data_IF_208647569659
#
_entry.id   IF_208647569659
#
_cell.length_a   1.000
_cell.length_b   1.000
_cell.length_c   1.000
_cell.angle_alpha   90.00
_cell.angle_beta   90.00
_cell.angle_gamma   90.00
#
_symmetry.space_group_name_H-M   'P 1'
#
loop_
_entity.id
_entity.type
_entity.pdbx_description
1 polymer ?
#
# COMPACT_ATOMS: atom_id res chain seq x y z
N UNK A 1 41.83 30.12 0.76
CA UNK A 1 40.42 29.44 1.29
C UNK A 1 39.84 28.65 0.13
N UNK A 2 39.86 26.94 1.18
CA UNK A 2 39.09 26.00 0.79
C UNK A 2 37.48 26.07 1.00
N UNK A 3 37.18 25.99 0.25
CA UNK A 3 35.60 25.46 0.65
C UNK A 3 35.32 24.28 0.82
N UNK A 4 35.48 24.03 2.30
CA UNK A 4 34.39 22.47 2.31
C UNK A 4 33.05 22.70 1.70
N UNK A 5 32.77 21.79 0.70
CA UNK A 5 31.76 21.42 0.15
C UNK A 5 31.37 20.58 0.94
N UNK A 6 30.34 20.51 2.02
CA UNK A 6 29.74 19.28 2.90
C UNK A 6 28.73 19.30 1.55
N UNK A 7 28.75 17.83 1.41
CA UNK A 7 27.39 17.21 0.42
C UNK A 7 25.94 17.39 1.70
N UNK A 8 25.82 18.11 1.28
CA UNK A 8 24.28 18.61 2.02
C UNK A 8 23.09 17.76 1.39
N UNK A 9 23.83 16.30 1.24
CA UNK A 9 23.07 15.13 -0.13
C UNK A 9 22.29 13.81 0.86
N UNK A 10 22.53 13.98 2.15
CA UNK A 10 21.53 12.72 2.98
C UNK A 10 20.93 13.22 3.60
N UNK A 11 19.98 14.28 3.50
CA UNK A 11 18.62 14.12 4.25
C UNK A 11 17.77 13.35 3.39
N UNK A 12 17.66 12.24 2.80
CA UNK A 12 16.93 10.38 2.81
C UNK A 12 15.89 11.12 3.67
N UNK A 13 14.78 11.44 2.72
CA UNK A 13 13.34 11.44 4.00
C UNK A 13 13.00 10.18 3.95
N UNK A 14 13.46 8.94 4.55
CA UNK A 14 12.99 7.87 4.24
C UNK A 14 11.63 7.52 5.08
N UNK A 15 10.77 7.22 4.40
CA UNK A 15 9.22 6.95 4.85
C UNK A 15 9.27 5.32 5.88
N UNK A 16 8.59 5.27 6.74
CA UNK A 16 8.73 4.28 7.41
C UNK A 16 7.41 3.56 7.51
N UNK A 17 6.98 2.38 6.84
CA UNK A 17 5.54 1.64 7.29
C UNK A 17 5.89 0.63 7.94
N UNK A 18 4.39 1.18 8.80
CA UNK A 18 4.35 0.15 10.09
C UNK A 18 3.18 -1.19 10.32
N UNK A 19 3.23 -1.65 10.41
CA UNK A 19 1.95 -2.78 11.21
C UNK A 19 2.38 -3.27 12.24
N UNK A 20 1.16 -2.84 12.65
CA UNK A 20 0.78 -2.74 14.34
C UNK A 20 -0.54 -3.41 14.59
N UNK A 21 -0.17 -4.11 15.92
CA UNK A 21 -1.61 -4.96 16.44
C UNK A 21 -2.27 -4.24 16.82
N UNK A 22 -3.92 -4.07 16.28
CA UNK A 22 -4.53 -3.13 16.88
C UNK A 22 -5.36 -3.32 18.13
N UNK A 23 -5.20 -4.36 18.64
CA UNK A 23 -5.82 -4.66 20.08
C UNK A 23 -4.60 -4.07 21.13
N UNK A 24 -3.14 -4.55 20.68
CA UNK A 24 -2.57 -4.02 21.69
C UNK A 24 -1.23 -2.97 21.66
N UNK A 25 -1.15 -2.30 20.29
CA UNK A 25 -0.56 -1.44 19.85
C UNK A 25 0.29 -1.58 19.50
N UNK A 26 1.06 -2.84 19.48
CA UNK A 26 2.67 -3.59 19.45
C UNK A 26 2.82 -3.17 18.09
N UNK A 27 4.53 -2.74 17.97
CA UNK A 27 4.58 -2.78 16.66
C UNK A 27 4.95 -4.16 16.31
N UNK A 28 4.27 -4.66 15.31
CA UNK A 28 4.54 -6.26 14.28
C UNK A 28 5.68 -6.38 13.73
N UNK A 29 6.10 -5.21 12.77
CA UNK A 29 7.47 -5.34 12.17
C UNK A 29 6.77 -3.72 11.54
N UNK A 30 8.46 -3.49 10.24
CA UNK A 30 8.62 -2.47 9.50
C UNK A 30 9.08 -2.26 8.85
N UNK A 31 8.77 -1.33 7.40
CA UNK A 31 9.48 -1.55 6.03
C UNK A 31 9.94 0.26 6.11
N UNK A 32 11.36 0.15 5.77
CA UNK A 32 11.57 1.27 4.59
C UNK A 32 11.03 1.40 3.31
N UNK A 33 10.47 2.04 3.20
CA UNK A 33 9.63 2.91 1.90
C UNK A 33 10.56 3.66 1.42
N UNK A 34 10.66 3.68 0.29
CA UNK A 34 10.76 4.93 -0.98
C UNK A 34 10.33 5.59 -1.38
N UNK A 35 10.92 6.76 -1.69
CA UNK A 35 9.36 8.25 -2.10
C UNK A 35 8.76 7.38 -3.18
N UNK A 36 7.91 7.61 -2.81
CA UNK A 36 6.57 6.85 -4.16
C UNK A 36 6.42 5.55 -4.25
N UNK A 37 7.24 4.75 -2.89
CA UNK A 37 7.05 3.69 -3.31
C UNK A 37 6.47 2.49 -3.37
N UNK A 38 5.34 0.80 -3.51
CA UNK A 38 4.46 0.53 -3.39
C UNK A 38 4.56 -0.38 -2.74
N UNK A 39 3.55 -1.09 -2.07
CA UNK A 39 3.84 -2.18 -1.38
C UNK A 39 2.47 -2.98 -1.58
N UNK A 40 2.41 -4.57 -1.29
CA UNK A 40 0.80 -4.70 -1.65
C UNK A 40 0.50 -5.56 -0.13
N UNK A 41 -0.77 -5.54 0.01
CA UNK A 41 -1.53 -6.90 0.94
C UNK A 41 -2.06 -7.41 0.46
N UNK A 42 -2.07 -8.92 0.81
CA UNK A 42 -3.00 -10.34 0.53
C UNK A 42 -3.37 -10.90 1.81
N UNK A 43 -5.22 -11.07 1.61
CA UNK A 43 -5.26 -11.79 2.77
C UNK A 43 -6.79 -12.05 2.57
N UNK A 44 -7.12 -13.34 2.79
CA UNK A 44 -8.32 -14.83 2.73
C UNK A 44 -9.45 -13.36 3.20
N UNK A 45 -10.24 -13.25 2.64
CA UNK A 45 -12.16 -12.59 3.11
C UNK A 45 -12.22 -13.72 3.01
N UNK A 46 -13.14 -13.42 5.12
CA UNK A 46 -13.83 -14.25 5.33
C UNK A 46 -15.35 -14.96 5.20
N UNK A 47 -15.98 -13.98 4.18
CA UNK A 47 -17.39 -14.42 4.09
C UNK A 47 -17.15 -15.17 2.22
N UNK A 48 -15.86 -14.89 1.67
CA UNK A 48 -15.81 -15.52 0.09
C UNK A 48 -14.55 -16.34 0.32
N UNK A 49 -14.11 -16.72 1.15
CA UNK A 49 -12.87 -17.53 1.22
C UNK A 49 -12.17 -18.07 0.09
N UNK A 50 -11.66 -16.50 -0.68
CA UNK A 50 -11.04 -16.07 -1.37
C UNK A 50 -10.16 -14.53 -1.43
N UNK A 51 -8.46 -15.60 -2.53
CA UNK A 51 -7.61 -13.92 -1.76
C UNK A 51 -7.88 -13.29 -2.23
N UNK A 52 -7.55 -11.93 -1.55
CA UNK A 52 -7.79 -10.44 -1.86
C UNK A 52 -6.42 -10.23 -1.99
N UNK A 53 -5.80 -9.29 -3.26
CA UNK A 53 -4.54 -8.60 -3.34
C UNK A 53 -4.92 -7.30 -3.85
N UNK A 54 -4.43 -6.27 -2.79
CA UNK A 54 -4.51 -5.10 -2.70
C UNK A 54 -2.98 -4.28 -2.65
N UNK A 55 -2.78 -3.24 -4.06
CA UNK A 55 -1.54 -2.65 -4.36
C UNK A 55 -1.88 -1.22 -3.48
N UNK A 56 -1.39 -0.96 -3.25
CA UNK A 56 -0.56 0.41 -2.26
C UNK A 56 0.47 1.55 -2.41
N UNK A 57 0.26 2.49 -3.06
CA UNK A 57 0.87 3.48 -3.37
C UNK A 57 1.17 4.68 -1.81
N UNK A 58 2.46 4.67 -1.33
CA UNK A 58 2.58 5.90 -0.39
C UNK A 58 3.66 7.11 -0.90
N UNK A 59 2.56 7.98 -1.07
CA UNK A 59 2.90 9.55 -1.64
C UNK A 59 2.54 10.51 -0.24
N UNK A 60 3.76 11.20 -0.50
CA UNK A 60 3.97 12.14 0.72
C UNK A 60 3.44 12.10 1.87
N UNK A 61 3.76 10.62 2.27
CA UNK A 61 3.27 9.63 3.84
C UNK A 61 1.75 9.52 3.83
N UNK A 62 1.17 9.85 2.44
CA UNK A 62 -0.09 8.99 3.03
C UNK A 62 -0.57 8.00 2.08
N UNK A 63 -0.79 6.96 2.44
CA UNK A 63 -1.38 5.59 1.74
C UNK A 63 -2.46 5.94 0.63
N UNK A 64 -1.72 5.24 -0.87
CA UNK A 64 -3.26 5.58 -2.28
C UNK A 64 -3.52 3.46 -2.25
N UNK A 65 -5.06 3.57 -2.37
CA UNK A 65 -4.90 2.27 -2.71
C UNK A 65 -4.84 2.39 -4.24
N UNK A 66 -4.41 1.46 -5.11
CA UNK A 66 -3.86 2.20 -6.59
C UNK A 66 -4.30 0.74 -7.61
N UNK A 67 -4.58 -0.53 -7.24
CA UNK A 67 -5.08 -1.65 -7.57
C UNK A 67 -5.48 -2.94 -6.89
N UNK A 68 -7.04 -3.36 -6.74
CA UNK A 68 -7.22 -4.65 -5.63
C UNK A 68 -7.43 -5.80 -6.79
N UNK A 69 -7.27 -6.31 -6.39
CA UNK A 69 -7.89 -7.61 -7.35
C UNK A 69 -7.84 -8.98 -6.16
N UNK A 70 -9.58 -9.33 -6.77
CA UNK A 70 -10.19 -9.52 -5.92
C UNK A 70 -11.12 -10.98 -7.14
N UNK A 71 -11.46 -12.07 -6.85
CA UNK A 71 -12.59 -12.84 -7.07
C UNK A 71 -13.83 -12.82 -7.67
N UNK A 72 -15.33 -12.22 -6.68
CA UNK A 72 -16.27 -11.46 -6.36
C UNK A 72 -16.62 -10.56 -5.76
N UNK A 73 -17.40 -9.44 -6.82
CA UNK A 73 -17.68 -8.65 -5.67
C UNK A 73 -18.44 -8.91 -4.30
N UNK A 74 -18.41 -7.86 -2.95
CA UNK A 74 -19.15 -8.45 -2.15
C UNK A 74 -18.61 -7.29 -0.68
N UNK A 75 -18.89 -7.88 0.41
CA UNK A 75 -18.21 -7.03 1.41
C UNK A 75 -16.94 -7.49 1.61
N UNK A 76 -16.22 -5.77 1.88
CA UNK A 76 -14.76 -6.28 2.05
C UNK A 76 -14.05 -5.94 1.17
N UNK A 77 -14.16 -5.75 0.16
CA UNK A 77 -13.86 -5.28 -1.73
C UNK A 77 -13.78 -3.39 -1.71
N UNK A 78 -13.30 -2.30 -1.89
CA UNK A 78 -13.29 -1.42 -2.03
C UNK A 78 -14.54 -1.37 -3.32
N UNK A 79 -15.81 -0.28 -2.90
CA UNK A 79 -16.84 -0.49 -3.55
C UNK A 79 -17.08 1.20 -4.08
N UNK A 80 -16.26 2.23 -3.58
CA UNK A 80 -15.97 2.87 -4.51
C UNK A 80 -14.63 2.79 -5.40
N UNK A 81 -14.99 3.33 -6.80
CA UNK A 81 -14.16 3.65 -7.63
C UNK A 81 -13.59 5.42 -8.02
N UNK A 82 -12.87 5.21 -6.91
CA UNK A 82 -11.97 6.59 -6.98
C UNK A 82 -12.28 7.15 -8.03
N UNK A 83 -11.80 8.68 -8.54
CA UNK A 83 -12.12 8.91 -9.71
C UNK A 83 -10.70 9.27 -10.42
N UNK A 84 -10.26 7.92 -11.75
CA UNK A 84 -9.16 7.55 -12.38
C UNK A 84 -8.53 6.31 -12.08
N UNK A 85 -9.40 5.09 -11.36
CA UNK A 85 -9.50 3.97 -11.58
C UNK A 85 -10.00 3.11 -12.50
N UNK A 86 -10.04 1.96 -12.65
CA UNK A 86 -10.96 1.13 -14.19
C UNK A 86 -10.96 0.28 -13.29
N UNK A 87 -11.96 -0.57 -13.25
CA UNK A 87 -13.21 -1.82 -12.86
C UNK A 87 -12.77 -2.34 -13.81
N UNK A 88 -12.36 -3.72 -14.06
CA UNK A 88 -11.66 -4.98 -15.04
C UNK A 88 -12.05 -5.84 -14.86
N UNK A 89 -13.03 -6.70 -15.82
CA UNK A 89 -13.77 -7.69 -15.10
C UNK A 89 -13.07 -9.22 -16.23
N UNK A 90 -12.13 -9.87 -15.51
CA UNK A 90 -11.74 -11.21 -16.59
C UNK A 90 -11.85 -12.29 -15.97
N UNK A 91 -11.63 -13.19 -16.92
CA UNK A 91 -12.72 -14.60 -16.68
C UNK A 91 -11.76 -15.34 -15.08
N UNK A 92 -10.95 -15.10 -14.90
CA UNK A 92 -10.12 -15.72 -13.31
C UNK A 92 -10.78 -14.30 -12.08
N UNK A 93 -11.34 -13.74 -12.13
CA UNK A 93 -11.30 -12.29 -11.10
C UNK A 93 -11.31 -11.03 -12.10
N UNK A 94 -11.45 -9.98 -10.73
CA UNK A 94 -11.76 -8.36 -11.35
C UNK A 94 -10.61 -7.74 -10.62
N UNK A 95 -10.24 -6.53 -11.23
CA UNK A 95 -9.38 -5.69 -10.98
C UNK A 95 -9.97 -4.38 -11.20
#
# INVERSE_FOLDING_TARGET
MAFLLLPCCLLANSTRLLLMDERTGEEITSFIMEDNGYFSISFVHSVNQSPIEEVYQVRKNHIYLVSSRFKSFGAGVAVEIPEGLIFERFEDGCR
#
